data_IF_825428938614
#
_entry.id   IF_825428938614
#
_cell.length_a   1.000
_cell.length_b   1.000
_cell.length_c   1.000
_cell.angle_alpha   90.00
_cell.angle_beta   90.00
_cell.angle_gamma   90.00
#
_symmetry.space_group_name_H-M   'P 1'
#
loop_
_entity.id
_entity.type
_entity.pdbx_description
1 polymer ?
#
# COMPACT_ATOMS: atom_id res chain seq x y z
N UNK A 1 29.97 -17.92 9.11
CA UNK A 1 29.10 -17.13 7.69
C UNK A 1 27.48 -17.47 7.94
N UNK A 2 26.87 -16.22 7.11
CA UNK A 2 25.59 -16.17 6.97
C UNK A 2 24.86 -17.67 5.84
N UNK A 3 24.47 -18.64 6.03
CA UNK A 3 23.09 -19.74 5.21
C UNK A 3 22.97 -18.98 4.29
N UNK A 4 23.54 -19.77 3.16
CA UNK A 4 23.13 -19.29 1.16
C UNK A 4 21.81 -18.98 1.40
N UNK A 5 20.74 -19.56 1.86
CA UNK A 5 19.42 -19.20 1.74
C UNK A 5 18.81 -18.00 2.51
N UNK A 6 19.58 -17.57 3.45
CA UNK A 6 19.15 -16.31 3.81
C UNK A 6 19.82 -15.24 3.24
N UNK A 7 20.84 -15.42 2.81
CA UNK A 7 21.49 -14.67 2.14
C UNK A 7 20.86 -14.44 0.80
N UNK A 8 20.10 -15.18 0.26
CA UNK A 8 18.69 -14.79 -1.34
C UNK A 8 17.77 -13.98 -0.44
N UNK A 9 17.37 -14.28 0.74
CA UNK A 9 16.07 -13.79 0.94
C UNK A 9 16.36 -12.34 1.01
N UNK A 10 17.42 -12.50 2.14
CA UNK A 10 18.33 -10.66 2.16
C UNK A 10 18.36 -9.91 1.04
N UNK A 11 18.74 -10.55 0.50
CA UNK A 11 19.04 -10.13 -1.28
C UNK A 11 17.96 -9.54 -1.70
N UNK A 12 16.70 -10.29 -1.83
CA UNK A 12 15.66 -10.00 -2.38
C UNK A 12 14.82 -9.22 -1.46
N UNK A 13 15.01 -9.25 -0.54
CA UNK A 13 14.60 -8.15 0.58
C UNK A 13 15.07 -6.51 0.33
N UNK A 14 16.23 -6.74 0.38
CA UNK A 14 17.17 -5.02 -0.26
C UNK A 14 16.89 -4.82 -1.57
N UNK A 15 16.08 -5.55 -2.58
CA UNK A 15 15.85 -5.27 -3.98
C UNK A 15 14.82 -4.46 -3.97
N UNK A 16 13.61 -5.38 -3.25
CA UNK A 16 12.22 -4.47 -2.90
C UNK A 16 12.22 -3.48 -1.82
N UNK A 17 13.13 -3.65 -1.06
CA UNK A 17 13.59 -2.04 -0.17
C UNK A 17 13.79 -0.71 -1.36
N UNK A 18 15.02 -0.69 -2.04
CA UNK A 18 15.59 -0.32 -2.90
C UNK A 18 14.68 0.23 -3.49
N UNK A 19 13.27 -0.06 -3.79
CA UNK A 19 12.32 0.55 -4.83
C UNK A 19 10.94 1.32 -4.10
N UNK A 20 10.84 0.27 -2.64
CA UNK A 20 9.64 0.46 -2.03
C UNK A 20 9.99 1.01 -1.21
N UNK A 21 11.04 1.23 -0.26
CA UNK A 21 11.69 1.60 0.63
C UNK A 21 11.16 3.09 1.16
N UNK A 22 10.85 3.77 0.43
CA UNK A 22 9.90 5.43 1.16
C UNK A 22 8.83 5.09 1.83
N UNK A 23 7.83 3.88 1.27
CA UNK A 23 6.87 3.80 1.83
C UNK A 23 6.84 2.83 3.54
N UNK A 24 8.35 2.81 4.18
CA UNK A 24 8.58 2.43 4.67
C UNK A 24 9.62 3.16 5.94
N UNK A 25 10.39 3.50 5.35
CA UNK A 25 11.77 4.69 6.22
C UNK A 25 10.72 5.75 6.15
N UNK A 26 10.90 6.32 7.69
CA UNK A 26 10.16 7.45 8.26
C UNK A 26 8.74 7.28 7.91
N UNK A 27 8.12 6.32 7.84
CA UNK A 27 6.48 6.35 7.97
C UNK A 27 5.95 6.04 9.68
N UNK A 28 5.04 6.57 9.56
CA UNK A 28 4.55 5.93 10.79
C UNK A 28 2.93 4.95 11.03
N UNK A 29 2.33 4.47 12.04
CA UNK A 29 1.14 4.01 11.72
C UNK A 29 0.26 4.59 10.28
N UNK A 30 -0.42 4.25 9.78
CA UNK A 30 -1.03 4.85 8.83
C UNK A 30 -2.52 4.50 9.61
N UNK A 31 -4.08 5.41 8.81
CA UNK A 31 -5.36 5.50 9.11
C UNK A 31 -6.03 4.93 8.87
N UNK A 32 -5.30 3.87 8.21
CA UNK A 32 -6.06 2.71 7.28
C UNK A 32 -5.80 1.48 8.13
N UNK A 33 -6.47 0.93 9.05
CA UNK A 33 -6.06 -0.44 9.75
C UNK A 33 -5.74 -1.19 8.99
N UNK A 34 -4.97 -2.33 9.47
CA UNK A 34 -4.42 -3.47 8.81
C UNK A 34 -5.62 -4.44 9.06
N UNK A 35 -5.82 -5.55 8.38
CA UNK A 35 -6.30 -6.56 8.51
C UNK A 35 -5.15 -7.69 6.87
N UNK A 36 -5.68 -8.63 7.42
CA UNK A 36 -4.90 -9.60 6.68
C UNK A 36 -4.73 -9.83 5.24
N UNK A 37 -5.46 -8.82 4.41
CA UNK A 37 -5.13 -8.43 3.06
C UNK A 37 -4.21 -7.07 3.10
N UNK A 38 -4.45 -6.11 3.69
CA UNK A 38 -3.72 -4.48 3.54
C UNK A 38 -3.08 -4.37 5.12
N UNK A 39 -2.18 -3.24 4.75
CA UNK A 39 -1.89 -2.53 6.15
C UNK A 39 -1.41 -1.05 5.28
N UNK A 40 -1.60 -0.45 6.12
CA UNK A 40 -1.13 1.16 5.93
C UNK A 40 0.06 1.76 7.10
N UNK A 41 0.70 2.30 5.99
CA UNK A 41 1.75 3.72 6.41
C UNK A 41 1.63 4.97 6.26
N UNK A 42 2.43 5.95 6.81
CA UNK A 42 1.91 6.99 6.12
C UNK A 42 3.19 7.90 6.71
N UNK A 43 3.34 9.12 5.75
CA UNK A 43 4.11 9.77 5.92
C UNK A 43 3.63 11.08 5.37
N UNK A 44 3.61 12.12 6.53
CA UNK A 44 3.22 13.50 6.09
C UNK A 44 1.67 13.18 5.86
N UNK A 45 1.49 13.86 4.72
CA UNK A 45 -0.05 14.20 3.73
C UNK A 45 -0.05 12.93 2.78
N UNK A 46 0.82 11.92 3.04
CA UNK A 46 1.01 10.43 1.84
C UNK A 46 0.73 9.16 3.15
N UNK A 47 -0.80 8.74 2.60
CA UNK A 47 -0.59 7.30 3.30
C UNK A 47 -0.38 6.47 1.79
N UNK A 48 0.81 5.25 2.39
CA UNK A 48 1.16 4.02 1.85
C UNK A 48 0.34 3.06 2.04
N UNK A 49 -0.36 2.38 1.10
CA UNK A 49 -1.64 1.10 1.60
C UNK A 49 -0.54 -0.05 0.68
N UNK A 50 -0.44 -1.40 1.41
CA UNK A 50 0.04 -2.40 0.83
C UNK A 50 -0.94 -3.43 0.72
N UNK A 51 -1.26 -3.62 -0.28
CA UNK A 51 -2.08 -4.38 -1.23
C UNK A 51 -1.12 -5.88 -0.23
N UNK A 52 -1.15 -7.00 0.24
CA UNK A 52 -0.50 -8.03 0.23
C UNK A 52 -1.21 -9.27 0.02
N UNK A 53 -3.23 -9.41 -0.08
CA UNK A 53 -3.66 -10.15 -1.18
C UNK A 53 -4.10 -10.13 -2.55
N UNK A 54 -3.50 -10.71 -3.45
CA UNK A 54 -3.38 -9.99 -4.88
C UNK A 54 -4.84 -10.70 -5.32
N UNK A 55 -5.83 -11.34 -4.43
CA UNK A 55 -6.53 -12.22 -5.60
C UNK A 55 -7.98 -11.19 -5.09
N UNK A 56 -7.88 -10.06 -3.87
CA UNK A 56 -8.77 -8.85 -4.09
C UNK A 56 -9.23 -7.99 -5.33
N UNK A 57 -10.22 -7.63 -5.60
CA UNK A 57 -10.64 -6.24 -6.19
C UNK A 57 -11.06 -5.03 -5.83
N UNK A 58 -11.13 -4.90 -4.61
CA UNK A 58 -11.94 -4.05 -4.01
C UNK A 58 -11.38 -3.93 -2.52
N UNK A 59 -10.42 -2.77 -1.82
CA UNK A 59 -10.30 -2.92 -0.72
C UNK A 59 -11.54 -2.17 -0.23
N UNK A 60 -12.05 -2.62 1.01
CA UNK A 60 -13.02 -1.91 1.61
C UNK A 60 -12.03 -1.39 3.27
N UNK A 61 -12.56 0.04 3.30
CA UNK A 61 -12.02 0.17 4.39
C UNK A 61 -13.30 0.98 5.48
N UNK A 62 -13.58 1.06 6.98
CA UNK A 62 -14.15 1.89 7.69
C UNK A 62 -14.29 3.45 7.24
N UNK A 63 -14.49 4.30 8.22
CA UNK A 63 -14.45 5.60 7.95
C UNK A 63 -13.25 6.00 8.28
N UNK A 64 -12.19 6.54 7.49
CA UNK A 64 -11.08 7.24 7.03
C UNK A 64 -11.38 8.35 7.80
N UNK A 65 -10.91 8.88 8.92
CA UNK A 65 -10.85 9.84 9.24
C UNK A 65 -10.30 11.35 8.49
N UNK A 66 -9.67 11.17 7.35
CA UNK A 66 -8.81 12.10 6.67
C UNK A 66 -9.38 11.97 5.17
N UNK A 67 -9.39 13.57 4.69
CA UNK A 67 -9.99 14.00 3.36
C UNK A 67 -8.83 13.67 2.48
N UNK A 68 -9.37 12.72 1.29
CA UNK A 68 -8.87 12.29 0.22
C UNK A 68 -8.49 13.32 -0.87
N UNK A 69 -6.75 13.44 -1.72
CA UNK A 69 -6.84 14.33 -2.59
C UNK A 69 -6.67 13.31 -3.82
N UNK A 70 -6.45 12.29 -4.01
CA UNK A 70 -6.71 11.38 -5.02
C UNK A 70 -5.95 9.78 -4.80
N UNK A 71 -6.11 9.13 -5.58
CA UNK A 71 -5.13 7.94 -5.06
C UNK A 71 -4.62 7.06 -6.38
N UNK A 72 -3.51 6.60 -6.20
CA UNK A 72 -2.73 6.56 -7.43
C UNK A 72 -1.47 5.47 -7.26
N UNK A 73 -1.68 4.29 -8.13
CA UNK A 73 -0.80 3.44 -8.28
C UNK A 73 0.73 3.52 -8.26
N UNK A 74 1.63 3.14 -7.06
CA UNK A 74 2.84 3.78 -6.72
C UNK A 74 3.81 3.09 -8.08
N UNK A 75 3.94 1.70 -8.69
CA UNK A 75 4.35 1.42 -10.00
C UNK A 75 3.96 2.28 -11.26
N UNK A 76 3.22 2.81 -11.53
CA UNK A 76 2.66 3.14 -13.25
C UNK A 76 2.09 4.77 -12.84
N UNK A 77 1.94 5.13 -11.31
CA UNK A 77 1.54 6.19 -11.27
C UNK A 77 0.11 6.60 -11.74
N UNK A 78 -0.03 5.80 -12.26
CA UNK A 78 -1.92 5.80 -12.75
C UNK A 78 -2.84 6.19 -11.47
N UNK A 79 -3.91 7.02 -12.23
CA UNK A 79 -5.29 7.06 -11.08
C UNK A 79 -6.04 5.84 -10.56
N UNK A 80 -6.43 5.68 -9.64
CA UNK A 80 -7.05 4.55 -8.86
C UNK A 80 -8.29 5.65 -8.66
N UNK A 81 -9.20 4.13 -8.82
CA UNK A 81 -11.12 4.36 -8.51
C UNK A 81 -11.14 4.52 -7.25
N UNK A 82 -11.95 5.37 -6.82
CA UNK A 82 -12.26 5.09 -4.85
C UNK A 82 -13.57 5.77 -5.22
N UNK A 83 -14.02 5.43 -4.02
CA UNK A 83 -15.17 6.32 -3.04
C UNK A 83 -15.10 6.39 -2.02
N UNK A 84 -15.30 7.48 -1.46
CA UNK A 84 -15.12 7.75 0.16
C UNK A 84 -16.20 8.91 0.51
N UNK A 85 -17.28 7.83 1.40
CA UNK A 85 -18.51 8.30 2.00
C UNK A 85 -18.73 8.17 2.96
N UNK A 86 -19.93 8.18 3.99
CA UNK A 86 -20.35 8.03 5.07
C UNK A 86 -20.35 6.39 5.43
N UNK A 87 -20.34 5.67 4.65
CA UNK A 87 -20.37 4.17 4.45
C UNK A 87 -18.31 3.91 4.64
N UNK A 88 -17.57 4.97 4.47
CA UNK A 88 -16.16 4.33 4.64
C UNK A 88 -15.19 4.59 3.35
N UNK A 89 -14.24 3.94 2.96
CA UNK A 89 -13.45 3.76 1.71
C UNK A 89 -13.08 2.62 0.98
N UNK A 90 -14.04 2.66 -0.37
CA UNK A 90 -13.81 1.47 -1.27
C UNK A 90 -12.33 2.22 -2.27
N UNK A 91 -11.59 1.24 -2.65
CA UNK A 91 -10.76 1.36 -3.78
C UNK A 91 -10.87 0.01 -4.54
N UNK A 92 -11.20 0.61 -5.92
CA UNK A 92 -10.88 -0.47 -7.16
C UNK A 92 -9.77 -0.44 -7.16
N UNK A 93 -9.12 -2.00 -7.21
CA UNK A 93 -7.85 -2.47 -7.51
C UNK A 93 -7.55 -3.16 -8.66
N UNK A 94 -9.01 -3.75 -9.16
CA UNK A 94 -8.97 -4.73 -10.03
C UNK A 94 -7.88 -4.80 -11.48
N UNK A 95 -7.91 -3.46 -11.83
CA UNK A 95 -7.45 -3.27 -12.86
C UNK A 95 -5.24 -2.98 -12.79
N UNK A 96 -5.19 -3.12 -11.22
CA UNK A 96 -3.55 -3.16 -10.85
C UNK A 96 -3.10 -4.13 -11.31
N UNK A 97 -1.94 -3.85 -12.10
CA UNK A 97 -0.90 -5.30 -11.74
C UNK A 97 -0.65 -5.16 -10.59
N UNK A 98 -0.98 -6.79 -10.21
CA UNK A 98 -0.95 -6.70 -8.68
C UNK A 98 0.56 -7.62 -8.40
N UNK A 99 1.45 -7.16 -7.74
CA UNK A 99 2.60 -8.03 -7.20
C UNK A 99 2.22 -9.35 -6.06
N UNK A 100 3.08 -10.84 -6.36
CA UNK A 100 2.19 -11.43 -5.20
C UNK A 100 2.69 -11.36 -3.82
N UNK A 101 3.74 -10.38 -3.57
CA UNK A 101 4.09 -10.03 -2.33
C UNK A 101 4.06 -9.14 -2.07
N UNK A 102 3.83 -7.98 -2.51
CA UNK A 102 3.32 -6.34 -1.81
C UNK A 102 2.74 -5.25 -3.27
N UNK A 103 1.74 -4.97 -3.21
CA UNK A 103 0.97 -4.11 -4.30
C UNK A 103 1.43 -2.53 -3.95
N UNK A 104 2.07 -1.67 -3.76
CA UNK A 104 1.40 -0.34 -3.00
C UNK A 104 0.53 0.69 -3.98
N UNK A 105 -0.13 1.01 -2.91
CA UNK A 105 -0.80 1.94 -3.11
C UNK A 105 -1.05 3.77 -2.55
N UNK A 106 -0.66 4.87 -3.19
CA UNK A 106 -0.13 5.67 -2.87
C UNK A 106 -1.67 6.72 -3.02
N UNK A 107 -2.24 7.06 -1.52
CA UNK A 107 -3.00 7.65 -1.05
C UNK A 107 -2.40 9.39 -1.18
N UNK A 108 -2.66 10.26 -1.46
CA UNK A 108 -2.95 12.09 -1.05
C UNK A 108 -3.16 12.09 -0.59
N UNK A 109 -3.47 12.88 0.85
CA UNK A 109 -4.14 13.17 1.98
C UNK A 109 -4.68 14.85 1.41
N UNK A 110 -5.60 15.84 1.74
CA UNK A 110 -5.93 17.38 2.09
C UNK A 110 -4.76 17.72 3.03
#
# INVERSE_FOLDING_TARGET
KIQPKHQSSLKAIGNWLKQNGKTIYGTRKGPIPPNDNYVSTQKEKTVYLHLLNPEIDMIHAEQVPVRIKGIFDMKTKAKVAYRNDRFGLSIDVSELSKDDIDTVIRIELK
#
